data_IF_843102889343
#
_entry.id   IF_843102889343
#
_cell.length_a   1.000
_cell.length_b   1.000
_cell.length_c   1.000
_cell.angle_alpha   90.00
_cell.angle_beta   90.00
_cell.angle_gamma   90.00
#
_symmetry.space_group_name_H-M   'P 1'
#
loop_
_entity.id
_entity.type
_entity.pdbx_description
1 polymer ?
#
# COMPACT_ATOMS: atom_id res chain seq x y z
N UNK A 1 -12.46 -1.38 -12.11
CA UNK A 1 -11.63 -0.95 -12.61
C UNK A 1 -10.27 -0.62 -11.20
N UNK A 2 -9.96 -1.82 -11.03
CA UNK A 2 -8.84 -1.63 -9.63
C UNK A 2 -7.65 -0.48 -10.15
N UNK A 3 -7.65 0.23 -8.40
CA UNK A 3 -6.12 1.31 -8.71
C UNK A 3 -5.69 0.57 -7.15
N UNK A 4 -4.43 0.48 -7.29
CA UNK A 4 -3.94 -0.12 -6.06
C UNK A 4 -2.74 1.21 -5.84
N UNK A 5 -2.72 1.83 -4.59
CA UNK A 5 -1.65 2.38 -3.84
C UNK A 5 -0.91 1.64 -3.29
N UNK A 6 0.26 1.69 -3.45
CA UNK A 6 1.50 1.07 -2.11
C UNK A 6 2.16 2.36 -1.84
N UNK A 7 1.98 2.29 -0.34
CA UNK A 7 2.11 2.93 0.51
C UNK A 7 3.74 2.64 1.16
N UNK A 8 4.60 2.89 1.19
CA UNK A 8 6.11 2.92 2.01
C UNK A 8 7.55 3.54 2.07
N UNK A 9 7.81 2.81 2.97
CA UNK A 9 9.06 3.97 3.37
C UNK A 9 10.22 4.30 2.28
N UNK A 10 10.48 5.21 1.92
CA UNK A 10 11.44 6.15 1.34
C UNK A 10 12.42 5.15 0.96
N UNK A 11 13.24 4.86 -0.21
CA UNK A 11 14.52 4.38 -0.20
C UNK A 11 14.47 2.66 -1.22
N UNK A 12 13.39 2.22 -1.70
CA UNK A 12 13.31 1.06 -2.11
C UNK A 12 13.94 1.63 -3.65
N UNK A 13 14.75 0.62 -4.28
CA UNK A 13 15.28 1.05 -5.79
C UNK A 13 13.96 0.65 -6.54
N UNK A 14 14.62 1.41 -8.18
CA UNK A 14 13.25 1.43 -8.84
C UNK A 14 12.80 0.38 -9.55
N UNK A 15 14.14 -0.47 -9.75
CA UNK A 15 13.67 -1.73 -10.46
C UNK A 15 12.69 -2.88 -9.64
N UNK A 16 12.67 -2.57 -8.25
CA UNK A 16 11.98 -3.48 -7.37
C UNK A 16 10.59 -2.86 -7.39
N UNK A 17 10.41 -1.46 -7.38
CA UNK A 17 9.04 -0.65 -7.30
C UNK A 17 8.19 -1.29 -8.91
N UNK A 18 8.91 -1.19 -9.69
CA UNK A 18 8.48 -2.11 -11.14
C UNK A 18 8.02 -3.10 -11.21
N UNK A 19 8.88 -4.11 -10.39
CA UNK A 19 8.68 -5.30 -10.47
C UNK A 19 7.93 -5.79 -9.65
N UNK A 20 7.67 -5.40 -8.01
CA UNK A 20 6.30 -5.59 -7.70
C UNK A 20 4.72 -4.98 -7.89
N UNK A 21 5.02 -3.34 -8.63
CA UNK A 21 3.77 -3.02 -9.39
C UNK A 21 3.21 -4.47 -10.94
N UNK A 22 4.38 -4.82 -11.45
CA UNK A 22 3.55 -6.11 -12.24
C UNK A 22 3.17 -7.26 -11.88
N UNK A 23 4.07 -7.45 -10.68
CA UNK A 23 3.44 -8.45 -9.92
C UNK A 23 1.70 -8.41 -8.96
N UNK A 24 1.78 -7.71 -8.56
CA UNK A 24 0.05 -6.82 -8.40
C UNK A 24 -0.51 -7.15 -8.88
N UNK A 25 -0.20 -6.71 -10.48
CA UNK A 25 -1.23 -6.53 -11.56
C UNK A 25 -1.28 -8.05 -12.07
N UNK A 26 -0.31 -8.42 -12.52
CA UNK A 26 -1.15 -10.39 -12.87
C UNK A 26 -1.93 -10.84 -11.53
N UNK A 27 -1.55 -10.78 -10.07
CA UNK A 27 -2.34 -11.17 -9.24
C UNK A 27 -3.42 -10.47 -9.47
N UNK A 28 -4.02 -9.12 -9.81
CA UNK A 28 -5.20 -8.48 -9.80
C UNK A 28 -6.06 -9.51 -11.03
N UNK A 29 -5.20 -9.24 -12.30
CA UNK A 29 -5.50 -10.13 -13.37
C UNK A 29 -6.35 -11.35 -12.77
N UNK A 30 -5.33 -12.09 -12.51
CA UNK A 30 -5.74 -13.44 -11.91
C UNK A 30 -7.30 -13.75 -11.13
N UNK A 31 -7.14 -13.22 -9.90
CA UNK A 31 -7.89 -13.03 -8.84
C UNK A 31 -9.61 -12.43 -9.55
N UNK A 32 -9.38 -11.30 -10.33
CA UNK A 32 -10.62 -10.32 -9.99
C UNK A 32 -11.07 -10.95 -11.25
N UNK A 33 -10.30 -10.97 -12.32
CA UNK A 33 -11.00 -11.70 -13.66
C UNK A 33 -10.62 -10.25 -14.69
N UNK A 34 -9.99 -8.94 -13.77
CA UNK A 34 -10.34 -7.98 -14.27
C UNK A 34 -9.51 -7.60 -15.80
N UNK A 35 -9.94 -6.87 -16.85
CA UNK A 35 -9.32 -6.48 -18.01
C UNK A 35 -7.74 -5.35 -17.65
N UNK A 36 -6.04 -6.23 -18.23
CA UNK A 36 -5.31 -5.69 -17.51
C UNK A 36 -5.12 -3.87 -18.45
N UNK A 37 -5.88 -3.38 -19.00
CA UNK A 37 -6.51 -2.02 -19.52
C UNK A 37 -7.33 -0.56 -18.10
N UNK A 38 -7.89 -2.14 -17.22
CA UNK A 38 -8.10 -1.36 -16.55
C UNK A 38 -7.90 -1.30 -14.67
N UNK A 39 -6.07 -1.63 -14.77
CA UNK A 39 -5.88 -1.71 -13.84
C UNK A 39 -4.33 -0.91 -13.24
N UNK A 40 -4.60 -0.08 -12.20
CA UNK A 40 -3.34 1.38 -11.95
C UNK A 40 -2.92 1.02 -10.80
N UNK A 41 -1.56 1.08 -10.73
CA UNK A 41 -0.79 0.28 -9.84
C UNK A 41 0.20 1.72 -9.05
N UNK A 42 -0.30 2.66 -8.02
CA UNK A 42 1.01 3.61 -7.89
C UNK A 42 1.44 3.28 -6.62
N UNK A 43 3.20 3.78 -6.46
CA UNK A 43 3.54 4.32 -5.67
C UNK A 43 3.82 5.44 -4.48
N UNK A 44 3.70 5.58 -3.40
CA UNK A 44 3.80 6.38 -2.45
C UNK A 44 4.82 6.42 -1.66
N UNK A 45 6.00 6.73 -1.51
CA UNK A 45 6.96 6.97 -0.57
C UNK A 45 7.15 8.16 0.29
N UNK A 46 7.37 7.53 1.51
CA UNK A 46 6.89 8.49 2.94
C UNK A 46 8.34 8.33 4.16
N UNK A 47 8.46 9.07 4.81
CA UNK A 47 9.89 8.56 5.33
C UNK A 47 9.23 7.96 7.11
N UNK A 48 10.02 7.20 7.76
CA UNK A 48 9.90 6.87 8.66
C UNK A 48 9.01 7.54 10.33
N UNK A 49 9.75 8.66 9.71
CA UNK A 49 9.06 9.79 10.79
C UNK A 49 7.75 10.54 10.41
N UNK A 50 7.55 10.59 9.37
CA UNK A 50 5.92 10.75 8.68
C UNK A 50 4.97 9.96 8.85
N UNK A 51 5.51 8.58 9.07
CA UNK A 51 4.69 7.27 8.59
C UNK A 51 3.37 7.35 9.42
N UNK A 52 3.90 7.57 10.86
CA UNK A 52 2.67 7.49 11.61
C UNK A 52 1.99 8.58 11.55
N UNK A 53 1.34 9.61 11.02
CA UNK A 53 0.55 10.51 10.71
C UNK A 53 -0.26 10.44 9.37
N UNK A 54 0.91 10.33 8.22
CA UNK A 54 0.73 10.45 6.63
C UNK A 54 -0.24 9.12 6.20
N UNK A 55 0.04 7.94 6.93
CA UNK A 55 -0.13 6.36 6.67
C UNK A 55 -0.68 5.97 7.63
N UNK A 56 0.02 5.61 8.79
CA UNK A 56 -0.85 5.06 9.84
C UNK A 56 -2.23 5.35 10.08
N UNK A 57 -2.04 6.56 10.70
CA UNK A 57 -3.44 7.70 11.01
C UNK A 57 -4.95 7.10 10.37
N UNK A 58 -4.31 7.74 8.98
CA UNK A 58 -5.52 7.94 8.38
C UNK A 58 -5.90 6.37 7.42
N UNK A 59 -4.72 6.40 7.07
CA UNK A 59 -5.02 4.55 5.87
C UNK A 59 -5.19 3.10 7.01
N UNK A 60 -4.62 3.02 7.98
CA UNK A 60 -4.78 2.05 9.06
C UNK A 60 -5.72 2.19 10.13
N UNK A 61 -5.31 3.46 11.08
CA UNK A 61 -6.01 3.47 12.54
C UNK A 61 -7.76 3.82 12.08
N UNK A 62 -7.53 4.68 11.20
CA UNK A 62 -9.24 5.71 10.66
C UNK A 62 -10.11 4.44 9.72
N UNK A 63 -9.40 3.49 8.85
CA UNK A 63 -10.14 2.81 8.19
C UNK A 63 -10.00 0.95 8.56
N UNK A 64 -9.58 0.57 9.78
CA UNK A 64 -10.26 -0.66 10.02
C UNK A 64 -10.49 -1.50 9.61
N UNK A 65 -11.66 -1.61 8.92
CA UNK A 65 -13.29 -2.14 8.68
C UNK A 65 -12.88 -2.85 7.44
N UNK A 66 -11.93 -1.88 6.25
CA UNK A 66 -11.55 -2.04 5.13
C UNK A 66 -10.06 -2.86 5.26
N UNK A 67 -9.34 -2.91 6.48
CA UNK A 67 -8.65 -3.45 6.10
C UNK A 67 -8.68 -5.38 6.36
N UNK A 68 -8.34 -6.09 4.96
CA UNK A 68 -8.58 -7.42 5.63
C UNK A 68 -6.89 -8.21 5.56
N UNK A 69 -6.39 -7.06 6.07
CA UNK A 69 -4.61 -8.07 6.70
C UNK A 69 -4.51 -6.35 7.49
N UNK A 70 -4.33 -6.40 8.98
CA UNK A 70 -4.08 -5.86 9.54
C UNK A 70 -2.78 -5.69 10.10
N UNK A 71 -2.17 -4.39 10.87
CA UNK A 71 -0.49 -4.36 10.84
C UNK A 71 -0.36 -5.18 12.31
N UNK A 72 0.56 -6.09 12.44
CA UNK A 72 1.10 -6.24 13.51
C UNK A 72 1.76 -5.42 14.91
N UNK A 73 1.79 -4.14 14.29
CA UNK A 73 2.13 -2.92 15.18
C UNK A 73 1.69 -1.76 15.13
N UNK A 74 1.88 -0.51 16.63
CA UNK A 74 1.29 0.34 16.68
C UNK A 74 2.45 1.46 16.44
N UNK A 75 2.57 2.64 16.20
CA UNK A 75 3.41 3.39 16.31
C UNK A 75 3.28 3.80 17.75
N UNK A 76 4.94 4.15 18.10
CA UNK A 76 4.94 4.98 19.58
C UNK A 76 3.77 5.87 20.06
N UNK A 77 3.58 6.58 18.91
CA UNK A 77 3.21 8.30 19.31
C UNK A 77 1.74 7.76 19.34
N UNK A 78 1.23 6.72 19.33
CA UNK A 78 -0.45 6.55 19.59
C UNK A 78 -0.41 5.19 20.51
N UNK A 79 0.56 4.86 20.84
CA UNK A 79 0.74 3.66 22.43
C UNK A 79 -0.02 4.80 23.82
N UNK A 80 -1.21 4.41 24.05
CA UNK A 80 -0.74 4.66 25.80
C UNK A 80 0.00 4.79 26.80
#
# INVERSE_FOLDING_TARGET
MPHIIVKLWTGKPEDKKRQLAEEIKKLTINILGTPESSISVAFEETTPEDWPLKVYGPDIMDKQDTLYIKPGYVPDIFKK
#
